data_IF_567846347078
#
_entry.id   IF_567846347078
#
_cell.length_a   1.000
_cell.length_b   1.000
_cell.length_c   1.000
_cell.angle_alpha   90.00
_cell.angle_beta   90.00
_cell.angle_gamma   90.00
#
_symmetry.space_group_name_H-M   'P 1'
#
loop_
_entity.id
_entity.type
_entity.pdbx_description
1 polymer ?
#
# COMPACT_ATOMS: atom_id res chain seq x y z
N UNK A 1 17.36 3.45 -30.80
CA UNK A 1 16.91 4.22 -30.41
C UNK A 1 17.56 5.60 -29.40
N UNK A 2 17.64 6.69 -30.05
CA UNK A 2 18.18 8.00 -29.70
C UNK A 2 17.74 8.56 -28.23
N UNK A 3 18.52 8.61 -27.16
CA UNK A 3 18.35 8.72 -25.89
C UNK A 3 17.32 10.19 -25.46
N UNK A 4 17.29 11.33 -26.59
CA UNK A 4 16.85 12.48 -26.76
C UNK A 4 14.94 12.20 -26.96
N UNK A 5 14.46 10.54 -27.55
CA UNK A 5 13.35 10.41 -28.24
C UNK A 5 12.52 9.67 -26.73
N UNK A 6 13.64 8.79 -26.15
CA UNK A 6 12.93 8.18 -24.86
C UNK A 6 12.47 9.47 -23.63
N UNK A 7 13.55 10.02 -23.34
CA UNK A 7 12.74 11.18 -22.44
C UNK A 7 11.97 12.63 -23.09
N UNK A 8 11.19 12.45 -24.36
CA UNK A 8 10.04 12.63 -24.37
C UNK A 8 9.17 13.16 -23.68
N UNK A 9 8.85 14.51 -22.66
CA UNK A 9 7.99 14.68 -21.49
C UNK A 9 6.98 13.76 -22.15
N UNK A 10 6.18 14.14 -23.05
CA UNK A 10 4.70 14.02 -23.63
C UNK A 10 4.70 12.45 -24.03
N UNK A 11 5.77 11.23 -24.01
CA UNK A 11 5.57 10.23 -24.29
C UNK A 11 5.54 9.49 -22.59
N UNK A 12 5.86 10.51 -21.94
CA UNK A 12 5.88 9.83 -20.72
C UNK A 12 4.49 10.43 -20.10
N UNK A 13 3.93 11.54 -19.96
CA UNK A 13 2.56 11.49 -19.50
C UNK A 13 1.80 10.42 -20.06
N UNK A 14 1.78 10.26 -21.14
CA UNK A 14 0.76 9.36 -21.92
C UNK A 14 1.10 7.90 -21.61
N UNK A 15 1.92 7.54 -20.98
CA UNK A 15 2.33 5.99 -20.70
C UNK A 15 2.10 5.89 -18.92
N UNK A 16 2.47 7.21 -17.93
CA UNK A 16 2.42 7.15 -17.01
C UNK A 16 0.97 7.57 -16.31
N UNK A 17 0.35 8.37 -17.11
CA UNK A 17 -0.98 8.43 -17.29
C UNK A 17 -2.15 7.21 -17.24
N UNK A 18 -1.81 6.70 -18.85
CA UNK A 18 -2.77 5.49 -19.02
C UNK A 18 -2.29 3.90 -17.57
N UNK A 19 -1.10 4.52 -17.53
CA UNK A 19 -0.92 3.16 -16.68
C UNK A 19 -1.74 3.50 -15.10
N UNK A 20 -2.00 4.70 -14.21
CA UNK A 20 -2.28 5.12 -13.02
C UNK A 20 -3.52 5.25 -13.66
N UNK A 21 -4.04 5.12 -14.66
CA UNK A 21 -5.85 5.53 -15.02
C UNK A 21 -6.20 4.12 -14.94
N UNK A 22 -5.67 2.71 -15.77
CA UNK A 22 -5.88 1.69 -15.69
C UNK A 22 -5.81 0.97 -14.34
N UNK A 23 -4.27 1.69 -13.69
CA UNK A 23 -4.00 0.83 -12.23
C UNK A 23 -5.21 1.20 -10.99
N UNK A 24 -5.59 2.79 -11.14
CA UNK A 24 -6.81 2.93 -10.11
C UNK A 24 -8.57 2.87 -10.92
N UNK A 25 -8.58 2.09 -11.85
CA UNK A 25 -9.81 1.44 -12.38
C UNK A 25 -9.94 0.11 -11.67
N UNK A 26 -8.52 0.09 -12.02
CA UNK A 26 -8.45 -1.87 -10.95
C UNK A 26 -8.53 -1.88 -10.14
N UNK A 27 -7.68 -1.08 -8.78
CA UNK A 27 -8.12 -1.03 -7.48
C UNK A 27 -9.25 -0.66 -7.36
N UNK A 28 -10.10 0.03 -7.55
CA UNK A 28 -11.38 0.63 -7.68
C UNK A 28 -12.10 -0.39 -7.32
N UNK A 29 -11.91 -1.53 -8.79
CA UNK A 29 -12.51 -3.09 -8.71
C UNK A 29 -12.12 -4.20 -7.96
N UNK A 30 -11.31 -4.41 -7.21
CA UNK A 30 -10.38 -4.88 -6.93
C UNK A 30 -10.04 -4.53 -5.23
N UNK A 31 -10.69 -3.86 -5.02
CA UNK A 31 -10.20 -2.84 -3.62
C UNK A 31 -9.82 -4.14 -1.89
N UNK A 32 -10.56 -5.28 -2.30
CA UNK A 32 -10.71 -6.39 -1.64
C UNK A 32 -9.19 -7.28 -1.61
N UNK A 33 -9.00 -7.31 -2.96
CA UNK A 33 -7.83 -8.00 -3.16
C UNK A 33 -6.62 -7.18 -3.28
N UNK A 34 -6.58 -6.64 -3.60
CA UNK A 34 -5.18 -4.96 -3.09
C UNK A 34 -5.15 -4.83 -1.67
N UNK A 35 -6.79 -5.05 -0.94
CA UNK A 35 -6.37 -4.67 0.77
C UNK A 35 -5.26 -5.85 1.28
N UNK A 36 -6.29 -7.08 1.08
CA UNK A 36 -5.30 -8.17 1.23
C UNK A 36 -3.84 -8.36 1.62
N UNK A 37 -3.57 -7.90 -0.71
CA UNK A 37 -1.88 -8.05 -1.15
C UNK A 37 -1.04 -6.48 -0.02
N UNK A 38 -1.83 -5.52 0.21
CA UNK A 38 -0.81 -4.23 0.95
C UNK A 38 -1.33 -4.31 2.48
N UNK A 39 -2.04 -5.15 2.96
CA UNK A 39 -2.40 -4.70 4.66
C UNK A 39 -2.43 -6.19 5.34
N UNK A 40 -2.41 -7.13 4.35
CA UNK A 40 -2.66 -8.69 5.12
C UNK A 40 -4.06 -9.37 5.21
N UNK A 41 -3.98 -10.50 4.71
CA UNK A 41 -5.56 -11.62 5.01
C UNK A 41 -5.74 -10.71 6.58
N UNK A 42 -5.24 -10.92 7.64
CA UNK A 42 -5.77 -9.96 9.08
C UNK A 42 -5.97 -8.84 9.21
N UNK A 43 -5.70 -8.15 8.09
CA UNK A 43 -5.55 -6.44 7.46
C UNK A 43 -6.48 -5.98 7.45
N UNK A 44 -7.87 -7.08 6.69
CA UNK A 44 -8.89 -6.08 5.52
C UNK A 44 -9.63 -6.25 6.56
N UNK A 45 -10.19 -5.14 6.83
CA UNK A 45 -11.16 -4.36 7.33
C UNK A 45 -12.26 -2.92 6.34
N UNK A 46 -13.43 -2.20 6.97
CA UNK A 46 -13.59 -1.10 6.07
C UNK A 46 -12.77 -0.09 6.00
N UNK A 47 -12.04 -0.01 7.02
CA UNK A 47 -10.79 1.16 7.03
C UNK A 47 -10.02 0.69 5.63
N UNK A 48 -9.01 -0.08 5.67
CA UNK A 48 -8.18 -0.82 4.72
C UNK A 48 -8.97 -0.26 3.20
N UNK A 49 -10.25 -1.00 3.14
CA UNK A 49 -10.85 -1.36 1.94
C UNK A 49 -11.14 -0.13 1.46
N UNK A 50 -11.58 0.89 2.39
CA UNK A 50 -11.36 2.49 1.69
C UNK A 50 -10.48 3.58 1.81
N UNK A 51 -9.42 2.70 2.00
CA UNK A 51 -7.99 3.58 1.69
C UNK A 51 -8.10 3.07 0.40
N UNK A 52 -8.12 1.73 -0.37
CA UNK A 52 -7.61 0.91 -1.57
C UNK A 52 -8.26 2.05 -2.80
N UNK A 53 -10.17 1.88 -2.25
CA UNK A 53 -10.60 2.72 -3.47
C UNK A 53 -10.32 4.25 -3.13
N UNK A 54 -9.82 5.05 -2.34
CA UNK A 54 -9.32 6.21 -1.84
C UNK A 54 -8.06 6.48 -3.05
N UNK A 55 -7.02 5.43 -2.67
CA UNK A 55 -6.07 5.27 -3.48
C UNK A 55 -6.18 5.13 -5.13
N UNK A 56 -7.14 4.26 -5.64
CA UNK A 56 -7.36 4.16 -6.52
C UNK A 56 -7.98 5.03 -7.44
N UNK A 57 -8.90 5.68 -6.82
CA UNK A 57 -9.89 7.55 -6.81
C UNK A 57 -8.85 8.00 -7.33
N UNK A 58 -7.80 8.62 -6.75
CA UNK A 58 -6.57 9.76 -6.30
C UNK A 58 -5.95 8.97 -7.94
N UNK A 59 -5.55 7.66 -8.10
CA UNK A 59 -4.52 7.33 -9.54
C UNK A 59 -5.72 7.44 -10.52
N UNK A 60 -6.54 7.29 -11.06
CA UNK A 60 -7.46 7.59 -11.88
C UNK A 60 -7.66 8.84 -12.31
N UNK A 61 -7.56 9.67 -11.07
CA UNK A 61 -7.33 11.53 -11.19
C UNK A 61 -6.25 11.78 -11.69
N UNK A 62 -5.11 11.50 -11.16
CA UNK A 62 -3.72 11.82 -11.75
C UNK A 62 -3.42 11.23 -13.16
N UNK A 63 -3.94 9.69 -13.67
CA UNK A 63 -4.30 9.36 -14.92
C UNK A 63 -4.73 10.17 -15.81
N UNK A 64 -6.32 10.28 -15.77
CA UNK A 64 -6.90 11.68 -16.52
C UNK A 64 -5.95 13.07 -17.00
N UNK A 65 -5.70 13.30 -15.83
CA UNK A 65 -4.46 14.88 -15.38
C UNK A 65 -3.18 14.41 -16.13
N UNK A 66 -2.86 13.50 -16.27
CA UNK A 66 -1.30 13.34 -16.74
C UNK A 66 -2.05 13.25 -18.69
N UNK A 67 -3.03 13.02 -19.05
CA UNK A 67 -3.58 12.42 -20.40
C UNK A 67 -3.75 13.88 -20.77
N UNK A 68 -4.48 14.71 -20.13
CA UNK A 68 -4.56 15.99 -20.80
C UNK A 68 -3.38 16.41 -20.93
N UNK A 69 -2.50 16.45 -19.97
CA UNK A 69 -1.35 17.57 -20.50
C UNK A 69 -0.51 16.77 -21.19
N UNK A 70 -0.70 15.67 -21.52
CA UNK A 70 0.58 15.32 -23.14
C UNK A 70 0.09 16.09 -23.78
N UNK A 71 -1.58 16.54 -24.37
CA UNK A 71 -2.03 17.26 -25.26
C UNK A 71 -2.43 18.86 -25.27
N UNK A 72 -1.90 19.25 -23.73
CA UNK A 72 -1.96 20.64 -23.37
C UNK A 72 -0.49 21.31 -23.49
N UNK A 73 -0.45 22.19 -24.91
CA UNK A 73 0.88 22.89 -24.50
C UNK A 73 1.11 23.68 -23.91
N UNK A 74 0.20 24.06 -23.24
CA UNK A 74 0.84 25.71 -21.88
C UNK A 74 0.74 25.30 -20.90
N UNK A 75 0.17 23.93 -20.13
CA UNK A 75 -0.38 23.73 -18.67
C UNK A 75 0.65 22.75 -18.39
N UNK A 76 1.37 22.33 -18.89
CA UNK A 76 2.52 21.21 -18.13
C UNK A 76 3.18 22.27 -16.88
N UNK A 77 3.38 23.31 -17.09
CA UNK A 77 4.06 23.65 -15.38
C UNK A 77 3.40 23.76 -14.56
N UNK A 78 2.05 24.10 -14.63
CA UNK A 78 0.76 24.17 -13.98
C UNK A 78 0.69 23.05 -13.06
N UNK A 79 0.60 21.72 -14.06
CA UNK A 79 0.41 20.59 -14.18
C UNK A 79 1.29 20.01 -13.09
N UNK A 80 2.43 20.39 -13.13
CA UNK A 80 3.67 20.09 -12.50
C UNK A 80 3.35 20.04 -10.84
N UNK A 81 2.97 21.49 -10.74
CA UNK A 81 2.69 22.12 -9.29
C UNK A 81 1.30 21.54 -8.55
N UNK A 82 0.18 21.59 -9.67
CA UNK A 82 -1.08 21.01 -9.14
C UNK A 82 -0.74 19.42 -8.60
N UNK A 83 -0.34 18.54 -9.46
CA UNK A 83 -0.13 16.99 -8.91
C UNK A 83 0.24 16.73 -7.99
N UNK A 84 2.09 17.92 -7.67
CA UNK A 84 2.60 17.99 -6.80
C UNK A 84 1.70 18.35 -5.27
N UNK A 85 0.54 19.34 -5.55
CA UNK A 85 0.00 19.62 -4.52
C UNK A 85 -1.02 18.56 -4.09
N UNK A 86 -1.41 18.15 -5.18
CA UNK A 86 -2.23 16.61 -4.64
C UNK A 86 -1.67 15.67 -3.75
N UNK A 87 -1.10 14.99 -4.41
CA UNK A 87 0.16 14.01 -3.67
C UNK A 87 0.70 14.16 -2.65
N UNK A 88 0.75 15.97 -2.25
CA UNK A 88 1.32 16.11 -0.83
C UNK A 88 -0.04 16.30 -0.16
N UNK A 89 -1.01 16.78 -0.87
CA UNK A 89 -2.43 16.53 -0.02
C UNK A 89 -2.59 14.97 0.42
N UNK A 90 -2.18 13.97 -0.34
CA UNK A 90 -3.15 12.68 -0.41
C UNK A 90 -1.78 12.15 0.66
N UNK A 91 -0.43 12.60 0.91
CA UNK A 91 0.38 11.82 2.01
C UNK A 91 0.54 12.90 3.34
N UNK A 92 -0.12 14.33 3.42
CA UNK A 92 -0.24 14.81 4.85
C UNK A 92 -1.79 14.30 5.01
N UNK A 93 -2.87 13.75 4.45
CA UNK A 93 -3.75 13.05 5.25
C UNK A 93 -3.29 11.83 5.75
N UNK A 94 -3.00 10.89 5.34
CA UNK A 94 -1.83 9.92 6.44
C UNK A 94 -1.53 10.57 7.67
N UNK A 95 -0.90 11.50 7.42
CA UNK A 95 -0.15 12.22 8.99
C UNK A 95 -1.55 12.46 9.84
N UNK A 96 -2.52 12.92 8.88
CA UNK A 96 -3.43 13.41 10.06
C UNK A 96 -4.54 12.40 10.34
N UNK A 97 -4.43 11.48 9.73
CA UNK A 97 -5.19 9.95 10.33
C UNK A 97 -4.43 9.35 11.29
N UNK A 98 -2.88 9.35 11.47
CA UNK A 98 -2.95 8.51 12.93
C UNK A 98 -3.38 9.09 13.91
N UNK A 99 -4.26 10.38 14.02
CA UNK A 99 -4.51 11.16 15.66
C UNK A 99 -6.22 10.67 15.06
N UNK A 100 -6.59 9.93 14.62
CA UNK A 100 -7.90 9.32 14.51
C UNK A 100 -8.12 7.67 14.94
N UNK A 101 -7.14 7.61 15.42
CA UNK A 101 -6.80 5.70 15.82
C UNK A 101 -6.36 4.85 14.31
N UNK A 102 -6.00 5.81 13.28
CA UNK A 102 -5.61 4.78 12.06
C UNK A 102 -4.67 4.36 12.13
N UNK A 103 -4.02 3.02 11.91
CA UNK A 103 -3.08 2.09 11.85
C UNK A 103 -2.79 2.01 10.21
N UNK A 104 -1.30 2.98 9.68
CA UNK A 104 -0.66 2.34 8.86
C UNK A 104 -0.45 1.03 8.38
N UNK A 105 0.01 0.65 6.88
CA UNK A 105 0.29 -0.32 6.99
C UNK A 105 1.47 -0.88 8.00
N UNK A 106 1.84 -1.49 8.89
CA UNK A 106 2.86 -1.96 9.71
C UNK A 106 3.77 -2.40 8.60
N UNK A 107 5.29 -1.47 7.68
CA UNK A 107 6.25 -2.39 7.24
C UNK A 107 6.67 -3.74 7.70
N UNK A 108 6.55 -5.07 6.94
CA UNK A 108 6.71 -6.09 8.10
C UNK A 108 7.99 -5.90 8.71
N UNK A 109 7.64 -5.84 10.23
CA UNK A 109 8.10 -6.11 10.90
C UNK A 109 9.01 -7.73 10.96
N UNK A 110 10.37 -7.53 10.52
CA UNK A 110 10.95 -8.57 10.96
C UNK A 110 10.82 -8.63 12.40
N UNK A 111 10.18 -10.27 13.03
CA UNK A 111 10.40 -10.46 14.03
C UNK A 111 11.31 -9.96 14.88
N UNK A 112 11.11 -8.63 15.69
CA UNK A 112 12.22 -8.40 16.93
C UNK A 112 12.06 -9.93 17.54
N UNK A 113 13.61 -9.69 17.67
CA UNK A 113 14.31 -11.22 18.44
C UNK A 113 13.62 -11.50 19.81
N UNK A 114 12.65 -10.22 20.76
CA UNK A 114 12.14 -11.01 21.75
C UNK A 114 11.07 -11.56 21.38
N UNK A 115 10.96 -12.47 20.53
CA UNK A 115 9.54 -13.74 20.33
C UNK A 115 10.58 -15.26 20.30
N UNK A 116 11.88 -14.70 20.72
CA UNK A 116 12.88 -16.31 20.98
C UNK A 116 12.93 -16.28 22.62
N UNK A 117 12.25 -15.90 23.21
CA UNK A 117 12.72 -16.11 24.53
C UNK A 117 11.30 -17.10 25.58
N UNK A 118 11.12 -17.66 24.96
CA UNK A 118 10.57 -18.51 25.65
C UNK A 118 11.55 -19.65 26.66
N UNK A 119 11.92 -18.92 27.96
CA UNK A 119 12.37 -19.93 28.60
C UNK A 119 12.22 -21.20 28.42
N UNK A 120 12.98 -22.41 27.98
CA UNK A 120 12.57 -23.93 28.18
C UNK A 120 12.64 -23.89 29.73
N UNK A 121 12.02 -23.35 30.53
CA UNK A 121 11.79 -24.31 31.65
C UNK A 121 10.31 -25.08 31.32
N UNK A 122 10.50 -26.02 30.87
CA UNK A 122 9.51 -27.40 31.01
C UNK A 122 10.09 -28.10 32.25
N UNK A 123 9.24 -28.03 33.43
CA UNK A 123 9.62 -28.79 34.65
C UNK A 123 9.68 -29.76 34.56
N UNK A 124 10.89 -30.10 34.71
CA UNK A 124 11.19 -31.78 35.40
C UNK A 124 10.53 -32.69 36.23
N UNK A 125 9.05 -32.54 36.62
CA UNK A 125 8.68 -32.87 37.94
C UNK A 125 6.95 -33.68 37.43
N UNK A 126 6.56 -34.09 35.95
CA UNK A 126 5.52 -34.72 36.32
C UNK A 126 6.22 -36.14 35.23
N UNK A 127 6.66 -36.97 36.25
CA UNK A 127 6.59 -38.58 35.22
C UNK A 127 5.60 -38.91 36.50
N UNK A 128 3.91 -39.28 35.80
CA UNK A 128 3.45 -40.28 36.72
C UNK A 128 3.77 -41.61 36.51
N UNK A 129 4.62 -42.09 37.95
CA UNK A 129 5.09 -43.34 38.23
C UNK A 129 4.42 -44.48 37.33
N UNK A 130 4.28 -44.93 36.45
CA UNK A 130 4.14 -46.57 35.94
C UNK A 130 4.23 -47.69 37.27
N UNK A 131 2.96 -47.93 38.15
CA UNK A 131 2.52 -49.02 38.73
C UNK A 131 3.04 -50.23 38.03
N UNK A 132 3.68 -50.75 38.37
CA UNK A 132 3.94 -52.52 38.31
C UNK A 132 2.63 -52.50 38.93
N UNK A 133 1.64 -53.60 38.05
CA UNK A 133 1.46 -54.65 38.68
C UNK A 133 2.12 -55.55 38.16
N UNK A 134 2.57 -56.97 38.93
CA UNK A 134 2.52 -58.02 38.63
C UNK A 134 1.22 -58.45 39.22
N UNK A 135 0.96 -59.77 38.78
CA UNK A 135 -0.22 -61.10 39.27
C UNK A 135 -1.45 -60.66 38.39
#
# INVERSE_FOLDING_TARGET
MDMKTIFRPKVWYIICGAMALIGGIENNINASSWAESAWGEAGVNDQSLAMEVLFGTFMIGFGAMSLTSAFGEERLRQFAVFNGGVMMAFFLMFVMLNSTGYNMPALPSYPSSSSLERPLTRSMSDEPSRGLNMD
#
